data_IF_092841786144
#
_entry.id   IF_092841786144
#
_cell.length_a   1.000
_cell.length_b   1.000
_cell.length_c   1.000
_cell.angle_alpha   90.00
_cell.angle_beta   90.00
_cell.angle_gamma   90.00
#
_symmetry.space_group_name_H-M   'P 1'
#
loop_
_entity.id
_entity.type
_entity.pdbx_description
1 polymer ?
#
# COMPACT_ATOMS: atom_id res chain seq x y z
N UNK A 1 -57.33 25.64 -33.69
CA UNK A 1 -56.38 26.02 -31.76
C UNK A 1 -55.71 24.20 -31.90
N UNK A 2 -54.81 24.21 -32.55
CA UNK A 2 -54.08 23.12 -32.20
C UNK A 2 -52.61 23.41 -31.21
N UNK A 3 -52.93 22.58 -30.15
CA UNK A 3 -51.73 22.32 -29.31
C UNK A 3 -50.59 21.08 -29.25
N UNK A 4 -49.70 21.59 -30.44
CA UNK A 4 -48.56 21.24 -30.37
C UNK A 4 -47.78 20.34 -29.42
N UNK A 5 -48.02 19.37 -28.92
CA UNK A 5 -47.06 18.67 -26.96
C UNK A 5 -46.05 18.70 -28.09
N UNK A 6 -45.10 19.37 -27.87
CA UNK A 6 -43.07 18.70 -27.60
C UNK A 6 -43.02 17.53 -26.42
N UNK A 7 -43.12 16.64 -26.65
CA UNK A 7 -41.90 15.74 -25.59
C UNK A 7 -41.18 15.54 -25.92
N UNK A 8 -40.21 16.44 -25.19
CA UNK A 8 -38.41 15.98 -24.87
C UNK A 8 -38.51 14.76 -23.97
N UNK A 9 -37.87 14.01 -25.12
CA UNK A 9 -37.02 12.47 -24.33
C UNK A 9 -35.97 13.07 -24.09
N UNK A 10 -35.34 13.30 -22.63
CA UNK A 10 -34.41 12.96 -22.17
C UNK A 10 -33.43 11.52 -22.25
N UNK A 11 -32.64 11.35 -22.82
CA UNK A 11 -32.11 10.20 -22.97
C UNK A 11 -30.90 10.72 -22.09
N UNK A 12 -31.08 10.29 -20.52
CA UNK A 12 -29.90 9.77 -19.81
C UNK A 12 -29.01 8.76 -20.16
N UNK A 13 -27.90 9.42 -20.70
CA UNK A 13 -26.54 8.72 -20.80
C UNK A 13 -25.65 8.33 -19.97
N UNK A 14 -26.03 7.22 -19.08
CA UNK A 14 -25.13 6.91 -17.76
C UNK A 14 -23.88 6.20 -18.67
N UNK A 15 -22.92 7.16 -18.63
CA UNK A 15 -21.50 7.41 -19.21
C UNK A 15 -20.94 6.24 -17.93
N UNK A 16 -20.08 5.21 -18.05
CA UNK A 16 -19.16 3.94 -17.48
C UNK A 16 -18.59 5.28 -16.58
N UNK A 17 -18.94 5.37 -15.14
CA UNK A 17 -17.83 5.57 -14.47
C UNK A 17 -16.53 4.74 -13.89
N UNK A 18 -15.63 5.32 -14.60
CA UNK A 18 -14.40 4.11 -14.47
C UNK A 18 -14.42 3.87 -12.70
N UNK A 19 -14.91 2.95 -12.04
CA UNK A 19 -14.20 3.16 -10.50
C UNK A 19 -12.88 2.44 -10.76
N UNK A 20 -12.10 3.35 -10.50
CA UNK A 20 -10.53 2.52 -10.70
C UNK A 20 -9.41 2.91 -9.34
N UNK A 21 -10.31 3.52 -8.07
CA UNK A 21 -9.66 4.32 -7.34
C UNK A 21 -10.01 3.24 -5.88
N UNK A 22 -10.84 2.49 -5.75
CA UNK A 22 -10.88 1.47 -4.58
C UNK A 22 -10.32 0.32 -4.52
N UNK A 23 -9.46 -0.49 -5.56
CA UNK A 23 -9.40 -1.79 -5.49
C UNK A 23 -8.04 -2.09 -4.54
N UNK A 24 -7.62 -0.82 -3.48
CA UNK A 24 -6.53 -1.01 -2.76
C UNK A 24 -6.72 -1.85 -1.75
N UNK A 25 -7.96 -1.64 -1.19
CA UNK A 25 -8.70 -2.24 0.31
C UNK A 25 -10.11 -3.39 0.08
N UNK A 26 -10.39 -3.88 -1.07
CA UNK A 26 -11.19 -5.41 -1.43
C UNK A 26 -10.20 -6.05 -0.54
N UNK A 27 -10.91 -6.91 0.51
CA UNK A 27 -10.20 -8.17 0.66
C UNK A 27 -9.99 -8.31 2.00
N UNK A 28 -8.99 -6.58 2.86
CA UNK A 28 -8.57 -6.54 3.58
C UNK A 28 -9.34 -6.66 4.88
N UNK A 29 -8.83 -7.41 5.91
CA UNK A 29 -9.67 -7.34 7.18
C UNK A 29 -9.31 -6.06 8.13
N UNK A 30 -10.42 -5.51 8.79
CA UNK A 30 -10.19 -4.46 9.78
C UNK A 30 -8.92 -4.33 10.65
N UNK A 31 -8.04 -5.10 11.19
CA UNK A 31 -6.76 -5.13 11.36
C UNK A 31 -5.70 -4.60 10.25
N UNK A 32 -5.85 -5.24 9.16
CA UNK A 32 -5.13 -4.62 7.68
C UNK A 32 -5.43 -3.68 7.35
N UNK A 33 -6.91 -3.05 7.31
CA UNK A 33 -6.66 -1.61 6.76
C UNK A 33 -6.36 -0.46 7.61
N UNK A 34 -6.56 -1.03 9.29
CA UNK A 34 -5.69 0.36 10.44
C UNK A 34 -4.42 -0.17 10.12
N UNK A 35 -3.82 -1.06 9.28
CA UNK A 35 -1.82 -1.43 9.48
C UNK A 35 -1.93 -0.44 8.28
N UNK A 36 -2.47 -0.46 7.35
CA UNK A 36 -2.50 0.15 6.13
C UNK A 36 -2.80 1.70 6.04
N UNK A 37 -3.26 2.17 6.79
CA UNK A 37 -3.73 3.65 7.46
C UNK A 37 -2.61 4.17 7.79
N UNK A 38 -1.86 3.44 9.28
CA UNK A 38 -0.66 3.64 10.28
C UNK A 38 0.78 3.59 9.32
N UNK A 39 1.08 3.04 8.32
CA UNK A 39 1.69 2.27 7.27
C UNK A 39 2.13 3.91 6.91
N UNK A 40 0.66 4.56 5.93
CA UNK A 40 0.84 5.18 5.42
C UNK A 40 1.60 6.52 5.73
N UNK A 41 0.84 7.01 7.36
CA UNK A 41 0.54 7.96 8.31
C UNK A 41 2.48 8.13 8.59
N UNK A 42 2.99 6.63 9.12
CA UNK A 42 4.44 7.27 9.75
C UNK A 42 5.61 6.25 8.69
N UNK A 43 5.12 5.31 8.22
CA UNK A 43 6.11 4.86 7.17
C UNK A 43 6.14 5.12 5.84
N UNK A 44 5.20 5.89 5.60
CA UNK A 44 4.95 6.76 4.24
C UNK A 44 6.39 7.19 3.35
N UNK A 45 6.66 8.22 4.46
CA UNK A 45 7.55 9.71 3.42
C UNK A 45 8.91 8.43 3.75
N UNK A 46 9.31 7.37 4.05
CA UNK A 46 10.84 6.56 3.63
C UNK A 46 10.25 5.34 2.95
N UNK A 47 9.02 4.87 2.63
CA UNK A 47 9.13 3.63 2.10
C UNK A 47 8.08 3.57 1.09
N UNK A 48 6.94 4.41 0.59
CA UNK A 48 5.94 4.66 0.09
C UNK A 48 6.59 5.96 -1.34
N UNK A 49 7.16 5.75 -2.45
CA UNK A 49 7.67 6.47 -3.55
C UNK A 49 6.33 7.57 -3.65
N UNK A 50 6.67 8.50 -3.41
CA UNK A 50 6.35 9.81 -3.66
C UNK A 50 5.41 10.61 -4.91
N UNK A 51 6.15 9.56 -6.24
CA UNK A 51 5.36 9.52 -7.27
C UNK A 51 5.65 7.91 -7.99
N UNK A 52 4.94 7.66 -8.30
CA UNK A 52 5.11 6.47 -9.70
C UNK A 52 6.24 6.29 -10.03
N UNK A 53 7.10 5.16 -9.69
CA UNK A 53 8.39 5.02 -10.27
C UNK A 53 9.55 5.56 -9.48
N UNK A 54 9.55 6.75 -8.40
CA UNK A 54 9.65 7.34 -7.79
C UNK A 54 11.02 6.12 -6.94
N UNK A 55 12.13 6.15 -6.54
CA UNK A 55 13.09 5.37 -5.45
C UNK A 55 12.89 6.22 -4.22
N UNK A 56 12.42 4.81 -2.82
CA UNK A 56 12.15 5.60 -1.70
C UNK A 56 13.75 5.12 -1.25
N UNK A 57 13.49 5.91 0.12
CA UNK A 57 14.59 6.04 1.04
C UNK A 57 15.02 4.77 1.96
N UNK A 58 13.62 4.05 2.27
CA UNK A 58 13.86 2.59 2.89
C UNK A 58 13.70 1.72 1.70
N UNK A 59 13.87 0.54 1.93
CA UNK A 59 13.13 -0.60 1.04
C UNK A 59 11.59 -0.78 0.71
N UNK A 60 11.32 -1.56 -0.26
CA UNK A 60 9.92 -1.37 -0.12
C UNK A 60 9.21 -2.44 0.70
N UNK A 61 8.23 -2.33 1.60
CA UNK A 61 7.26 -2.89 1.99
C UNK A 61 6.59 -3.62 1.47
N UNK A 62 6.60 -5.24 1.20
CA UNK A 62 5.90 -5.82 0.79
C UNK A 62 6.05 -7.48 2.02
N UNK A 63 5.38 -8.73 1.78
CA UNK A 63 5.66 -9.60 2.31
C UNK A 63 6.53 -10.37 2.47
N UNK A 64 7.55 -10.37 2.06
CA UNK A 64 8.92 -10.81 2.55
C UNK A 64 9.78 -9.42 3.04
N UNK A 65 9.34 -8.60 3.45
CA UNK A 65 10.30 -7.69 4.37
C UNK A 65 9.87 -8.34 5.68
N UNK A 66 11.47 -8.16 6.27
CA UNK A 66 11.74 -8.63 7.63
C UNK A 66 12.51 -10.50 7.07
N UNK A 67 12.88 -10.66 5.64
CA UNK A 67 12.75 -11.79 5.75
C UNK A 67 11.52 -12.52 5.40
N UNK A 68 10.62 -12.43 5.50
CA UNK A 68 9.27 -13.15 5.75
C UNK A 68 9.29 -13.55 7.26
N UNK A 69 10.14 -12.92 8.51
CA UNK A 69 9.81 -13.04 9.75
C UNK A 69 9.44 -12.13 10.30
N UNK A 70 8.09 -11.87 11.26
CA UNK A 70 7.55 -11.33 12.46
C UNK A 70 7.62 -10.60 13.11
N UNK A 71 8.80 -11.08 13.68
CA UNK A 71 9.21 -11.17 15.03
C UNK A 71 10.26 -10.11 14.72
N UNK A 72 11.92 -10.24 13.23
CA UNK A 72 12.10 -9.10 12.95
C UNK A 72 11.34 -8.14 12.51
N UNK A 73 10.25 -7.91 12.01
CA UNK A 73 10.00 -7.11 11.67
C UNK A 73 9.36 -6.19 12.69
N UNK A 74 9.07 -6.10 13.86
CA UNK A 74 8.05 -6.24 15.11
C UNK A 74 9.81 -5.17 15.83
N UNK A 75 11.05 -6.73 15.91
CA UNK A 75 12.08 -5.44 16.16
C UNK A 75 12.64 -4.58 15.36
N UNK A 76 12.60 -4.15 13.88
CA UNK A 76 12.92 -3.53 13.27
C UNK A 76 12.01 -2.06 13.64
N UNK A 77 10.75 -1.81 13.93
CA UNK A 77 9.76 -1.20 14.36
C UNK A 77 9.73 -0.30 15.48
N UNK A 78 9.76 -1.54 16.42
CA UNK A 78 10.02 -1.24 17.92
C UNK A 78 11.19 -0.38 18.24
N UNK A 79 12.52 -1.09 17.91
CA UNK A 79 13.27 -0.58 18.06
C UNK A 79 14.54 0.54 17.00
N UNK A 80 14.05 0.51 16.02
CA UNK A 80 14.37 1.04 14.73
C UNK A 80 16.00 0.14 14.00
N UNK A 81 16.27 1.09 13.48
CA UNK A 81 17.73 0.47 12.86
C UNK A 81 18.70 1.75 12.57
N UNK A 82 20.44 1.48 12.28
CA UNK A 82 21.11 2.67 12.21
C UNK A 82 20.08 3.71 10.93
N UNK A 83 19.62 3.50 9.85
CA UNK A 83 18.60 3.87 9.14
C UNK A 83 17.61 4.20 8.87
N UNK A 84 16.80 3.99 10.45
CA UNK A 84 15.69 3.57 10.75
C UNK A 84 15.18 4.47 11.97
N UNK A 85 14.00 5.08 12.13
CA UNK A 85 13.70 5.39 13.84
C UNK A 85 13.21 4.47 15.02
N UNK A 86 13.27 4.32 15.74
CA UNK A 86 12.30 3.49 16.55
C UNK A 86 11.04 4.16 17.20
N UNK A 87 9.98 3.12 16.98
CA UNK A 87 8.65 3.90 16.96
C UNK A 87 8.21 3.53 17.91
N UNK A 88 8.59 2.66 18.93
CA UNK A 88 8.41 2.51 20.66
C UNK A 88 7.82 3.50 21.21
N UNK A 89 8.00 4.66 20.97
CA UNK A 89 7.73 5.96 21.53
C UNK A 89 6.08 6.46 20.97
N UNK A 90 5.69 5.60 20.08
CA UNK A 90 4.51 6.45 19.15
C UNK A 90 3.76 5.32 18.58
N UNK A 91 4.06 4.05 18.50
CA UNK A 91 2.86 3.04 18.06
C UNK A 91 3.04 1.79 19.90
N UNK A 92 1.69 1.94 19.98
CA UNK A 92 1.56 0.81 20.38
C UNK A 92 1.89 -0.46 20.10
N UNK A 93 2.16 -2.04 20.84
CA UNK A 93 2.16 -3.38 19.92
C UNK A 93 1.65 -3.13 19.21
N UNK A 94 -0.29 -3.49 19.40
CA UNK A 94 -1.30 -3.64 18.70
C UNK A 94 -0.74 -2.79 17.44
N UNK A 95 -0.66 -1.72 16.97
CA UNK A 95 -0.32 -1.28 15.88
C UNK A 95 0.75 -1.62 15.19
N UNK A 96 1.81 -2.08 15.93
CA UNK A 96 2.95 -2.72 15.11
C UNK A 96 2.28 -3.90 14.82
N UNK A 97 1.40 -4.65 15.25
CA UNK A 97 0.82 -5.98 14.49
C UNK A 97 0.16 -5.42 13.67
N UNK A 98 -0.85 -4.22 13.50
CA UNK A 98 -1.30 -4.35 12.31
C UNK A 98 -1.21 -3.63 11.36
N UNK A 99 0.38 -2.93 11.29
CA UNK A 99 1.34 -3.05 10.02
C UNK A 99 1.87 -3.32 9.74
N UNK A 100 2.33 -4.69 10.01
CA UNK A 100 3.14 -6.60 10.13
C UNK A 100 1.58 -7.16 9.08
N UNK A 101 0.25 -6.97 9.71
CA UNK A 101 -0.62 -7.51 9.27
C UNK A 101 -1.09 -7.15 7.89
N UNK A 102 -0.56 -6.10 7.57
CA UNK A 102 -1.18 -5.34 6.11
C UNK A 102 0.41 -5.35 5.42
N UNK A 103 1.12 -5.56 5.78
CA UNK A 103 2.58 -5.51 5.18
C UNK A 103 2.56 -7.31 4.31
N UNK A 104 2.11 -8.19 5.13
CA UNK A 104 2.47 -9.77 4.39
C UNK A 104 1.09 -9.64 3.42
N UNK A 105 0.38 -8.85 3.47
CA UNK A 105 -0.78 -8.69 1.97
C UNK A 105 -0.15 -7.84 0.96
N UNK A 106 0.76 -7.24 0.83
CA UNK A 106 1.27 -6.48 0.17
C UNK A 106 1.79 -7.42 -1.05
N UNK A 107 1.93 -7.22 -2.39
CA UNK A 107 2.85 -8.51 -3.30
C UNK A 107 3.86 -8.10 -3.72
N UNK A 108 5.02 -9.12 -3.78
CA UNK A 108 6.29 -8.59 -4.03
C UNK A 108 6.31 -8.66 -5.61
N UNK A 109 6.83 -7.20 -6.08
CA UNK A 109 7.04 -6.92 -7.40
C UNK A 109 7.32 -7.96 -8.41
N UNK A 110 6.88 -8.02 -9.51
CA UNK A 110 7.38 -9.46 -10.49
C UNK A 110 9.45 -8.87 -10.82
N UNK A 111 9.28 -7.49 -10.99
CA UNK A 111 10.80 -7.46 -10.93
C UNK A 111 11.68 -7.52 -9.71
N UNK A 112 11.37 -7.42 -8.59
CA UNK A 112 11.92 -7.92 -7.31
C UNK A 112 11.85 -10.02 -7.17
N UNK A 113 11.23 -10.23 -7.65
CA UNK A 113 10.98 -11.83 -7.29
C UNK A 113 12.20 -12.13 -8.76
N UNK A 114 12.33 -11.86 -9.73
CA UNK A 114 13.05 -11.90 -10.81
C UNK A 114 14.58 -12.50 -9.88
N UNK A 115 15.42 -13.93 -10.07
CA UNK A 115 16.73 -14.31 -9.45
C UNK A 115 17.35 -12.82 -10.05
N UNK A 116 18.57 -12.62 -8.88
CA UNK A 116 19.67 -11.74 -9.40
C UNK A 116 20.40 -12.07 -10.83
N UNK A 117 20.48 -11.37 -11.76
CA UNK A 117 21.32 -11.79 -12.76
C UNK A 117 22.89 -11.75 -12.60
N UNK A 118 23.50 -12.76 -12.70
CA UNK A 118 24.79 -13.15 -12.42
C UNK A 118 25.62 -12.07 -12.67
N UNK A 119 26.48 -11.33 -12.24
CA UNK A 119 27.20 -10.05 -12.69
C UNK A 119 28.34 -10.57 -13.85
N UNK A 120 27.74 -10.43 -14.72
CA UNK A 120 28.78 -10.85 -15.71
C UNK A 120 29.68 -10.18 -15.77
N UNK A 121 30.87 -11.44 -15.81
CA UNK A 121 32.55 -11.21 -15.41
C UNK A 121 32.90 -11.10 -17.10
N UNK A 122 33.11 -9.91 -17.61
CA UNK A 122 34.30 -9.37 -18.59
C UNK A 122 35.20 -9.96 -17.88
#
# INVERSE_FOLDING_TARGET
>A
MKHSVWLLLFLLSAGPQTASAQQAGEGLNDLQKHGQQLLAQSCGICHLPPERGAKTYGPPLNKLAGGGDDDVMREYITNGTPRMPSFKAYLKSQDIDAIIAYVRTVPVPAAAAAPARPAGGD
#
